data_IF_780411094450
#
_entry.id   IF_780411094450
#
_cell.length_a   1.000
_cell.length_b   1.000
_cell.length_c   1.000
_cell.angle_alpha   90.00
_cell.angle_beta   90.00
_cell.angle_gamma   90.00
#
_symmetry.space_group_name_H-M   'P 1'
#
loop_
_entity.id
_entity.type
_entity.pdbx_description
1 polymer ?
#
# COMPACT_ATOMS: atom_id res chain seq x y z
N UNK A 1 -13.42 20.64 -10.13
CA UNK A 1 -13.43 21.49 -9.22
C UNK A 1 -11.65 21.47 -9.18
N UNK A 2 -10.86 22.61 -9.45
CA UNK A 2 -9.73 22.58 -9.24
C UNK A 2 -9.33 23.37 -7.73
N UNK A 3 -8.64 22.58 -6.40
CA UNK A 3 -7.59 23.25 -5.61
C UNK A 3 -7.26 23.87 -5.61
N UNK A 4 -6.73 25.02 -5.25
CA UNK A 4 -6.19 26.32 -5.19
C UNK A 4 -4.59 25.52 -4.58
N UNK A 5 -3.81 25.93 -4.83
CA UNK A 5 -2.32 25.33 -5.06
C UNK A 5 -1.88 25.86 -3.15
N UNK A 6 -2.50 26.85 -2.83
CA UNK A 6 -2.48 27.09 -1.88
C UNK A 6 -3.17 26.55 -0.60
N UNK A 7 -4.49 26.13 -0.88
CA UNK A 7 -5.09 25.14 -0.30
C UNK A 7 -4.22 23.55 0.00
N UNK A 8 -3.85 23.45 -1.21
CA UNK A 8 -3.07 21.95 -0.83
C UNK A 8 -1.83 21.80 0.10
N UNK A 9 -1.03 23.43 0.03
CA UNK A 9 0.22 23.45 0.84
C UNK A 9 -0.64 23.81 2.29
N UNK A 10 -1.86 24.11 2.17
CA UNK A 10 -2.15 23.96 3.76
C UNK A 10 -2.35 22.94 4.64
N UNK A 11 -2.94 21.86 3.58
CA UNK A 11 -3.23 20.65 3.84
C UNK A 11 -2.45 19.92 3.97
N UNK A 12 -1.09 20.05 3.56
CA UNK A 12 0.24 19.47 3.85
C UNK A 12 1.25 20.01 5.19
N UNK A 13 0.99 21.34 5.46
CA UNK A 13 1.41 22.04 6.84
C UNK A 13 0.95 21.25 7.80
N UNK A 14 -0.67 21.33 7.20
CA UNK A 14 -1.92 21.02 8.88
C UNK A 14 -1.43 19.21 8.86
N UNK A 15 -0.82 18.43 8.10
CA UNK A 15 -0.79 16.84 7.92
C UNK A 15 0.49 16.68 8.75
N UNK A 16 1.10 17.69 8.38
CA UNK A 16 3.04 17.47 9.40
C UNK A 16 2.66 18.28 10.63
N UNK A 17 1.96 18.82 10.77
CA UNK A 17 1.39 19.17 12.35
C UNK A 17 0.85 18.65 13.11
N UNK A 18 -0.29 17.75 13.00
CA UNK A 18 -0.93 16.31 13.18
C UNK A 18 0.09 15.36 13.61
N UNK A 19 0.99 14.99 12.64
CA UNK A 19 2.35 13.93 12.43
C UNK A 19 2.69 14.26 13.70
N UNK A 20 3.65 15.04 13.95
CA UNK A 20 4.18 15.87 14.77
C UNK A 20 3.68 15.76 16.23
N UNK A 21 2.40 16.18 16.46
CA UNK A 21 1.57 16.12 17.93
C UNK A 21 1.32 14.55 18.26
N UNK A 22 0.76 13.65 16.81
CA UNK A 22 0.94 12.15 17.42
C UNK A 22 1.96 11.63 17.74
N UNK A 23 3.15 12.13 17.31
CA UNK A 23 4.56 11.33 17.36
C UNK A 23 5.03 11.81 18.91
N UNK A 24 4.64 13.09 19.06
CA UNK A 24 4.83 14.02 20.54
C UNK A 24 4.12 13.10 22.03
N UNK A 25 2.71 12.76 21.09
CA UNK A 25 1.37 12.23 22.14
C UNK A 25 1.89 10.97 22.60
N UNK A 26 2.52 10.14 21.60
CA UNK A 26 2.82 8.37 20.89
C UNK A 26 4.06 8.44 22.44
N UNK A 27 5.06 9.21 22.66
CA UNK A 27 6.30 9.53 23.17
C UNK A 27 5.63 9.84 24.58
N UNK A 28 4.63 10.46 24.99
CA UNK A 28 4.56 10.80 26.33
C UNK A 28 3.66 9.57 26.59
N UNK A 29 2.83 8.69 25.91
CA UNK A 29 1.75 8.13 26.49
C UNK A 29 2.59 6.49 26.41
N UNK A 30 3.55 6.93 25.90
CA UNK A 30 4.52 5.22 25.97
C UNK A 30 5.75 4.82 26.72
N UNK A 31 6.41 6.62 26.95
CA UNK A 31 7.64 6.33 27.39
C UNK A 31 8.63 6.59 26.19
N UNK A 32 8.33 6.93 24.87
CA UNK A 32 9.31 6.43 24.05
C UNK A 32 9.60 4.84 23.76
N UNK A 33 8.64 4.20 24.24
CA UNK A 33 9.04 2.17 24.00
C UNK A 33 7.82 2.03 23.11
N UNK A 34 6.96 2.70 22.85
CA UNK A 34 5.79 2.43 21.65
C UNK A 34 6.81 1.50 20.36
N UNK A 35 7.58 1.66 19.85
CA UNK A 35 8.51 0.69 18.78
C UNK A 35 9.66 -0.26 19.59
N UNK A 36 9.72 -0.10 20.78
CA UNK A 36 10.46 -1.17 21.51
C UNK A 36 9.67 -2.87 21.34
N UNK A 37 10.56 -3.76 20.84
CA UNK A 37 10.38 -4.59 21.07
C UNK A 37 10.46 -5.05 22.28
N UNK A 38 9.27 -6.01 22.86
CA UNK A 38 8.92 -6.37 24.28
C UNK A 38 10.11 -7.07 24.70
N UNK A 39 11.17 -7.24 25.30
CA UNK A 39 12.00 -8.02 26.04
C UNK A 39 11.73 -9.99 25.89
N UNK A 40 12.21 -10.21 25.61
CA UNK A 40 11.36 -11.53 24.68
C UNK A 40 10.43 -11.93 23.67
N UNK A 41 10.65 -11.21 22.78
CA UNK A 41 9.79 -11.38 21.63
C UNK A 41 10.84 -12.48 20.90
N UNK A 42 9.90 -13.82 20.74
CA UNK A 42 10.96 -15.15 19.98
C UNK A 42 10.43 -14.85 18.83
N UNK A 43 9.95 -14.30 18.31
CA UNK A 43 9.76 -14.36 16.66
C UNK A 43 7.63 -14.17 16.67
N UNK A 44 7.27 -14.11 15.39
CA UNK A 44 6.51 -13.74 14.98
C UNK A 44 4.93 -15.03 16.26
N UNK A 45 4.34 -14.58 16.42
CA UNK A 45 3.22 -15.40 16.92
C UNK A 45 2.57 -16.35 15.93
N UNK A 46 1.88 -17.17 16.26
CA UNK A 46 1.58 -18.41 15.41
C UNK A 46 0.11 -17.50 14.27
N UNK A 47 -0.70 -16.77 15.22
CA UNK A 47 -1.35 -15.95 14.06
C UNK A 47 -0.89 -14.85 13.52
N UNK A 48 0.24 -14.11 13.41
CA UNK A 48 1.04 -13.65 12.58
C UNK A 48 1.53 -14.52 11.31
N UNK A 49 1.99 -15.46 11.51
CA UNK A 49 2.40 -16.44 10.60
C UNK A 49 1.48 -17.18 9.59
N UNK A 50 -0.02 -17.50 10.33
CA UNK A 50 -1.35 -17.92 9.60
C UNK A 50 -1.59 -16.69 8.83
N UNK A 51 -1.47 -15.34 9.01
CA UNK A 51 -1.50 -14.33 8.36
C UNK A 51 -0.89 -13.92 7.07
N UNK A 52 0.34 -14.03 7.58
CA UNK A 52 1.22 -13.83 6.50
C UNK A 52 1.37 -15.10 5.56
N UNK A 53 0.46 -16.09 5.78
CA UNK A 53 1.03 -17.65 5.08
C UNK A 53 -0.05 -16.84 3.80
N UNK A 54 -1.58 -16.76 4.43
CA UNK A 54 -2.79 -16.08 3.63
C UNK A 54 -2.76 -15.30 2.32
N UNK A 55 -1.71 -13.80 2.99
CA UNK A 55 -1.69 -13.15 2.57
C UNK A 55 -0.45 -13.19 1.18
N UNK A 56 0.56 -14.16 1.22
CA UNK A 56 1.31 -14.86 0.18
C UNK A 56 0.70 -15.36 -0.64
N UNK A 57 -0.50 -16.32 0.02
CA UNK A 57 -1.20 -17.40 -1.02
C UNK A 57 -1.96 -16.10 -1.79
N UNK A 58 -2.96 -15.45 -1.47
CA UNK A 58 -3.47 -14.10 -2.59
C UNK A 58 -2.76 -13.57 -2.79
N UNK A 59 -1.42 -12.92 -2.31
CA UNK A 59 -0.45 -12.74 -3.85
C UNK A 59 -0.35 -13.41 -4.94
N UNK A 60 0.13 -14.64 -4.79
CA UNK A 60 0.59 -15.54 -5.58
C UNK A 60 -1.05 -16.15 -6.14
N UNK A 61 -1.91 -15.88 -5.98
CA UNK A 61 -3.33 -15.92 -6.60
C UNK A 61 -3.25 -15.19 -7.91
N UNK A 62 -3.29 -13.32 -7.29
CA UNK A 62 -3.53 -12.42 -7.96
C UNK A 62 -2.24 -12.27 -9.09
N UNK A 63 -1.12 -12.57 -8.80
CA UNK A 63 0.02 -12.96 -9.56
C UNK A 63 -0.34 -14.15 -11.02
N UNK A 64 -0.80 -14.64 -10.27
CA UNK A 64 -1.23 -15.90 -11.44
C UNK A 64 -2.33 -15.29 -12.23
N UNK A 65 -3.54 -15.16 -11.84
CA UNK A 65 -4.10 -14.51 -12.75
C UNK A 65 -3.97 -13.41 -13.59
N UNK A 66 -2.89 -12.53 -13.34
CA UNK A 66 -2.52 -11.22 -13.85
C UNK A 66 -1.52 -12.21 -15.35
N UNK A 67 -0.83 -13.10 -14.92
CA UNK A 67 0.09 -13.62 -15.81
C UNK A 67 -0.70 -14.32 -16.86
N UNK A 68 -2.06 -15.19 -16.42
CA UNK A 68 -2.69 -15.35 -17.46
C UNK A 68 -3.45 -14.42 -18.39
N UNK A 69 -4.04 -13.17 -17.85
CA UNK A 69 -4.60 -12.25 -18.61
C UNK A 69 -3.65 -12.12 -19.78
N UNK A 70 -2.40 -11.44 -18.88
CA UNK A 70 -1.00 -10.97 -19.88
C UNK A 70 -0.90 -12.08 -21.39
N UNK A 71 -1.37 -13.77 -20.45
CA UNK A 71 -1.25 -14.64 -21.78
C UNK A 71 -2.12 -15.07 -22.89
N UNK A 72 -3.89 -14.47 -22.29
CA UNK A 72 -4.53 -14.09 -23.03
C UNK A 72 -4.57 -13.41 -23.97
N UNK A 73 -3.78 -12.02 -23.83
CA UNK A 73 -3.69 -11.01 -24.71
C UNK A 73 -2.30 -10.61 -24.79
N UNK A 74 -1.66 -11.00 -25.30
CA UNK A 74 -0.32 -11.10 -25.72
C UNK A 74 -0.04 -10.03 -26.63
N UNK A 75 -0.37 -8.30 -26.40
CA UNK A 75 0.23 -6.99 -26.95
C UNK A 75 -0.32 -7.43 -28.68
N UNK A 76 -1.43 -7.57 -29.00
CA UNK A 76 -2.13 -8.01 -30.59
C UNK A 76 -3.31 -6.96 -30.57
N UNK A 77 -4.13 -6.92 -29.30
CA UNK A 77 -5.73 -6.88 -29.96
C UNK A 77 -5.82 -5.60 -29.72
N UNK A 78 -5.15 -4.26 -29.28
CA UNK A 78 -5.16 -3.15 -29.21
C UNK A 78 -4.80 -2.81 -30.46
N UNK A 79 -3.69 -3.08 -31.15
CA UNK A 79 -3.05 -2.76 -32.69
C UNK A 79 -4.33 -3.28 -33.86
N UNK A 80 -4.75 -4.23 -33.66
CA UNK A 80 -5.53 -5.03 -34.80
C UNK A 80 -6.63 -3.69 -34.68
N UNK A 81 -7.23 -3.66 -33.38
CA UNK A 81 -8.34 -2.80 -33.38
C UNK A 81 -8.24 -1.22 -34.21
N UNK A 82 -7.43 -0.59 -33.58
CA UNK A 82 -6.66 0.63 -34.62
C UNK A 82 -6.35 0.09 -35.84
N UNK A 83 -6.11 -0.65 -36.58
CA UNK A 83 -5.64 -0.79 -37.92
C UNK A 83 -7.45 -1.22 -38.44
N UNK A 84 -8.11 -1.86 -38.07
CA UNK A 84 -9.78 -2.03 -38.76
C UNK A 84 -10.42 -0.86 -38.81
N UNK A 85 -9.61 0.33 -37.93
CA UNK A 85 -10.73 1.60 -38.19
C UNK A 85 -10.08 2.95 -38.84
N UNK A 86 -9.43 2.49 -39.97
CA UNK A 86 -8.94 3.75 -40.88
C UNK A 86 -9.47 3.47 -42.12
N UNK A 87 -10.30 4.34 -42.95
CA UNK A 87 -11.15 4.05 -44.12
C UNK A 87 -10.32 3.71 -45.16
#
# INVERSE_FOLDING_TARGET
MRASLAALLRASQAAELHASQVVETVKKTTGGKAWQKPWGFSGFSRTQRANRAKQLQQEAEVMAALRQAAAADPAGGVAAAAARRQP
#
